data_IF_153099580460
#
_entry.id   IF_153099580460
#
_cell.length_a   1.000
_cell.length_b   1.000
_cell.length_c   1.000
_cell.angle_alpha   90.00
_cell.angle_beta   90.00
_cell.angle_gamma   90.00
#
_symmetry.space_group_name_H-M   'P 1'
#
loop_
_entity.id
_entity.type
_entity.pdbx_description
1 polymer ?
#
# COMPACT_ATOMS: atom_id res chain seq x y z
N UNK A 1 10.89 27.17 63.21
CA UNK A 1 11.01 26.13 62.36
C UNK A 1 10.44 27.05 61.16
N UNK A 2 10.82 27.02 60.04
CA UNK A 2 10.92 26.39 58.66
C UNK A 2 9.59 26.69 58.31
N UNK A 3 9.67 26.94 56.84
CA UNK A 3 10.81 27.31 55.71
C UNK A 3 9.51 27.86 54.39
N UNK A 4 9.58 29.29 53.86
CA UNK A 4 10.02 29.11 52.68
C UNK A 4 8.84 29.28 51.62
N UNK A 5 8.99 30.03 50.27
CA UNK A 5 8.25 30.19 49.39
C UNK A 5 8.21 28.87 47.83
N UNK A 6 7.38 29.10 47.34
CA UNK A 6 7.61 28.25 46.17
C UNK A 6 6.29 28.40 44.98
N UNK A 7 6.58 29.44 44.58
CA UNK A 7 5.00 29.80 43.39
C UNK A 7 5.59 27.83 42.30
N UNK A 8 4.87 27.11 41.94
CA UNK A 8 5.01 26.14 40.99
C UNK A 8 4.48 26.95 39.64
N UNK A 9 5.47 26.89 38.57
CA UNK A 9 5.37 27.46 37.61
C UNK A 9 4.80 26.73 36.14
N UNK A 10 3.54 27.08 35.85
CA UNK A 10 2.60 25.91 35.64
C UNK A 10 3.73 25.92 34.08
N UNK A 11 3.82 24.58 33.61
CA UNK A 11 4.06 24.01 32.52
C UNK A 11 3.54 25.01 30.97
N UNK A 12 4.58 25.93 30.40
CA UNK A 12 4.21 26.76 29.52
C UNK A 12 3.44 25.68 28.17
N UNK A 13 2.17 25.43 28.07
CA UNK A 13 1.19 25.26 27.38
C UNK A 13 1.80 26.06 26.11
N UNK A 14 1.95 25.27 25.19
CA UNK A 14 2.82 25.93 24.05
C UNK A 14 1.69 26.26 23.22
N UNK A 15 1.51 27.79 23.26
CA UNK A 15 0.65 28.30 22.18
C UNK A 15 0.59 27.40 20.70
N UNK A 16 0.15 26.79 20.53
CA UNK A 16 -0.42 26.50 19.31
C UNK A 16 -1.74 27.76 18.97
N UNK A 17 -1.46 28.94 18.88
CA UNK A 17 -2.13 30.11 18.67
C UNK A 17 -2.78 30.19 17.35
N UNK A 18 -4.24 30.20 17.60
CA UNK A 18 -5.21 29.58 16.14
C UNK A 18 -3.88 30.51 14.63
N UNK A 19 -4.01 29.67 13.40
CA UNK A 19 -4.21 29.84 12.42
C UNK A 19 -5.26 29.14 11.77
N UNK A 20 -6.37 29.34 11.34
CA UNK A 20 -7.17 28.30 10.49
C UNK A 20 -6.19 28.07 9.34
N UNK A 21 -5.96 26.76 9.34
CA UNK A 21 -5.79 25.96 9.03
C UNK A 21 -6.40 25.45 7.70
N UNK A 22 -6.83 26.42 6.76
CA UNK A 22 -8.32 25.96 5.64
C UNK A 22 -7.51 24.73 5.13
N UNK A 23 -6.68 23.70 5.07
CA UNK A 23 -6.03 22.78 4.44
C UNK A 23 -5.30 22.26 5.24
N UNK A 24 -4.94 21.01 4.04
CA UNK A 24 -3.83 19.81 5.08
C UNK A 24 -2.60 20.30 5.16
N UNK A 25 -1.96 19.99 6.31
CA UNK A 25 -0.76 19.90 6.58
C UNK A 25 0.52 19.61 5.58
N UNK A 26 1.81 19.97 5.53
CA UNK A 26 2.22 19.30 4.72
C UNK A 26 2.49 18.22 5.04
N UNK A 27 2.19 17.12 6.58
CA UNK A 27 3.00 15.83 6.51
C UNK A 27 1.55 15.43 6.32
N UNK A 28 0.67 16.17 6.72
CA UNK A 28 -0.82 15.14 5.91
C UNK A 28 -0.90 14.73 4.66
N UNK A 29 0.03 16.02 3.90
CA UNK A 29 -0.32 15.50 2.02
C UNK A 29 0.68 14.68 1.95
N UNK A 30 1.55 14.54 2.62
CA UNK A 30 2.49 13.63 2.50
C UNK A 30 2.26 12.27 3.11
N UNK A 31 1.76 11.93 3.94
CA UNK A 31 1.08 10.35 3.97
C UNK A 31 -0.11 10.44 2.70
N UNK A 32 -0.95 11.49 2.57
CA UNK A 32 -1.99 10.79 1.37
C UNK A 32 -1.31 10.82 0.22
N UNK A 33 -0.07 11.38 -0.58
CA UNK A 33 0.56 11.21 -1.12
C UNK A 33 1.09 9.61 -1.12
N UNK A 34 2.19 9.38 0.11
CA UNK A 34 2.52 8.15 0.16
C UNK A 34 1.29 6.81 -0.25
N UNK A 35 -0.23 7.13 0.34
CA UNK A 35 -1.10 5.88 0.42
C UNK A 35 -1.62 6.11 -0.86
N UNK A 36 -1.74 7.38 -1.38
CA UNK A 36 -1.80 7.26 -3.35
C UNK A 36 -1.25 6.35 -3.87
N UNK A 37 0.14 6.46 -3.95
CA UNK A 37 1.17 5.93 -4.81
C UNK A 37 1.14 4.38 -4.40
N UNK A 38 0.63 4.09 -2.84
CA UNK A 38 0.58 2.40 -2.05
C UNK A 38 -0.67 2.23 -3.35
N UNK A 39 -1.67 3.12 -3.33
CA UNK A 39 -3.02 2.13 -3.92
C UNK A 39 -2.73 2.58 -5.42
N UNK A 40 -1.92 3.26 -6.09
CA UNK A 40 -1.66 3.32 -7.44
C UNK A 40 -0.65 2.42 -7.89
N UNK A 41 0.43 1.61 -6.84
CA UNK A 41 1.01 0.60 -7.09
C UNK A 41 0.34 -0.87 -7.11
N UNK A 42 -0.37 -0.57 -6.16
CA UNK A 42 -1.31 -2.09 -6.13
C UNK A 42 -2.62 -1.94 -7.29
N UNK A 43 -3.34 -0.94 -7.92
CA UNK A 43 -3.83 -0.55 -8.82
C UNK A 43 -3.27 -0.40 -10.25
N UNK A 44 -1.87 -0.56 -10.65
CA UNK A 44 -1.23 -0.70 -11.95
C UNK A 44 -1.27 -1.66 -12.41
N UNK A 45 -1.91 -1.31 -13.89
CA UNK A 45 -1.50 -3.11 -14.74
C UNK A 45 -0.44 -3.13 -14.72
N UNK A 46 0.27 -4.53 -14.05
CA UNK A 46 1.75 -5.50 -13.73
C UNK A 46 2.41 -4.93 -12.47
N UNK A 47 1.63 -3.83 -11.39
CA UNK A 47 2.25 -3.74 -10.22
C UNK A 47 1.57 -5.02 -9.33
N UNK A 48 1.67 -5.65 -9.27
CA UNK A 48 1.37 -6.72 -8.37
C UNK A 48 0.32 -7.54 -8.35
N UNK A 49 -0.67 -7.23 -8.92
CA UNK A 49 -1.92 -7.47 -8.83
C UNK A 49 -2.63 -8.50 -10.40
N UNK A 50 -1.64 -9.01 -11.29
CA UNK A 50 -1.73 -10.05 -12.14
C UNK A 50 -0.74 -11.18 -12.50
N UNK A 51 0.14 -11.80 -11.84
CA UNK A 51 0.93 -12.26 -12.27
C UNK A 51 1.10 -13.40 -13.24
N UNK A 52 -0.42 -13.08 -14.20
CA UNK A 52 -0.53 -13.95 -15.03
C UNK A 52 0.50 -13.72 -16.76
N UNK A 53 0.86 -12.42 -16.92
CA UNK A 53 1.90 -12.31 -18.21
C UNK A 53 3.38 -12.93 -17.61
N UNK A 54 3.87 -13.51 -16.50
CA UNK A 54 5.00 -14.17 -15.58
C UNK A 54 4.85 -15.79 -15.56
N UNK A 55 3.25 -15.84 -15.18
CA UNK A 55 2.59 -17.65 -15.65
C UNK A 55 2.65 -17.83 -17.16
N UNK A 56 2.32 -17.12 -18.54
CA UNK A 56 2.21 -17.08 -19.65
C UNK A 56 3.82 -17.24 -20.45
N UNK A 57 4.67 -16.50 -19.74
CA UNK A 57 6.10 -16.56 -20.57
C UNK A 57 6.98 -17.85 -19.67
N UNK A 58 6.29 -18.26 -18.49
CA UNK A 58 7.02 -19.43 -17.93
C UNK A 58 6.22 -20.51 -18.82
N UNK A 59 5.04 -20.78 -18.90
CA UNK A 59 4.18 -22.15 -19.99
C UNK A 59 5.33 -22.09 -21.54
N UNK A 60 5.74 -20.90 -22.16
CA UNK A 60 5.84 -20.46 -22.93
C UNK A 60 7.46 -21.03 -23.31
N UNK A 61 8.03 -21.19 -22.09
CA UNK A 61 9.69 -21.84 -22.20
C UNK A 61 9.14 -22.80 -21.96
N UNK A 62 8.49 -23.81 -21.44
CA UNK A 62 8.42 -25.42 -21.21
C UNK A 62 8.36 -26.10 -22.53
N UNK A 63 9.51 -27.19 -22.60
CA UNK A 63 9.21 -27.99 -23.62
C UNK A 63 7.85 -28.81 -24.16
N UNK A 64 7.54 -29.25 -25.09
CA UNK A 64 6.37 -30.46 -25.52
C UNK A 64 6.85 -31.88 -24.60
N UNK A 65 5.71 -32.33 -23.73
CA UNK A 65 4.22 -32.26 -24.12
C UNK A 65 3.67 -31.37 -23.02
N UNK A 66 4.88 -30.64 -22.01
CA UNK A 66 4.66 -30.02 -20.97
C UNK A 66 3.43 -28.49 -21.18
N UNK A 67 4.57 -28.02 -22.20
CA UNK A 67 3.74 -26.77 -22.15
C UNK A 67 2.14 -27.24 -23.00
N UNK A 68 1.97 -27.80 -23.80
CA UNK A 68 0.21 -27.95 -24.09
C UNK A 68 -0.68 -28.41 -22.67
N UNK A 69 -0.02 -29.12 -21.50
CA UNK A 69 -0.62 -29.84 -20.58
C UNK A 69 -0.96 -28.80 -19.72
N UNK A 70 0.17 -27.47 -19.54
CA UNK A 70 -0.02 -26.29 -18.62
C UNK A 70 -1.20 -25.36 -19.28
N UNK A 71 -0.79 -24.80 -21.38
CA UNK A 71 -1.88 -24.34 -21.15
C UNK A 71 -3.25 -24.76 -20.84
N UNK A 72 -3.63 -25.98 -21.06
CA UNK A 72 -5.19 -26.39 -20.72
C UNK A 72 -5.61 -26.35 -19.08
N UNK A 73 -4.47 -26.90 -18.70
CA UNK A 73 -4.56 -26.32 -17.02
C UNK A 73 -4.56 -24.88 -16.57
N UNK A 74 -3.90 -24.14 -17.04
CA UNK A 74 -4.30 -22.58 -16.79
C UNK A 74 -5.69 -21.80 -17.03
N UNK A 75 -6.16 -22.56 -18.54
CA UNK A 75 -7.56 -22.51 -18.71
C UNK A 75 -8.49 -22.80 -17.96
N UNK A 76 -8.48 -24.06 -17.58
CA UNK A 76 -9.27 -24.28 -16.78
C UNK A 76 -9.70 -23.82 -15.14
N UNK A 77 -8.20 -23.72 -14.94
CA UNK A 77 -8.28 -23.16 -13.51
C UNK A 77 -8.89 -21.10 -13.37
N UNK A 78 -8.43 -21.04 -14.41
CA UNK A 78 -9.12 -19.67 -14.92
C UNK A 78 -10.35 -19.49 -15.11
N UNK A 79 -11.06 -20.34 -15.67
CA UNK A 79 -12.57 -20.57 -16.20
C UNK A 79 -13.14 -21.22 -14.46
N UNK A 80 -12.44 -22.20 -13.64
CA UNK A 80 -13.54 -22.31 -12.94
C UNK A 80 -12.83 -21.84 -11.25
N UNK A 81 -12.08 -20.86 -11.19
CA UNK A 81 -11.67 -20.06 -10.13
C UNK A 81 -11.28 -18.97 -10.66
N UNK A 82 -12.03 -17.80 -11.33
CA UNK A 82 -11.47 -16.55 -11.87
C UNK A 82 -10.35 -15.71 -9.82
N UNK A 83 -10.82 -16.30 -8.98
CA UNK A 83 -11.00 -15.08 -8.34
C UNK A 83 -9.37 -15.31 -7.33
N UNK A 84 -8.87 -16.88 -8.08
CA UNK A 84 -7.28 -17.19 -7.59
C UNK A 84 -6.72 -15.66 -8.72
N UNK A 85 -5.73 -15.53 -8.28
CA UNK A 85 -4.56 -15.11 -9.13
C UNK A 85 -3.35 -15.73 -9.06
N UNK A 86 -3.03 -15.62 -10.11
CA UNK A 86 -2.01 -16.25 -11.02
C UNK A 86 -0.39 -16.04 -9.89
#
# INVERSE_FOLDING_TARGET
MSAEKGTRKSAKRTTASGKQLKGFTAEERAAMQERAEELRAAARPGGKADGESDVLAKIAAMPQPDRAMAERLHAIIKASAPSLAP
#
